data_IF_042952613987
#
_entry.id   IF_042952613987
#
_cell.length_a   1.000
_cell.length_b   1.000
_cell.length_c   1.000
_cell.angle_alpha   90.00
_cell.angle_beta   90.00
_cell.angle_gamma   90.00
#
_symmetry.space_group_name_H-M   'P 1'
#
loop_
_entity.id
_entity.type
_entity.pdbx_description
1 polymer ?
#
# COMPACT_ATOMS: atom_id res chain seq x y z
N UNK A 1 3.79 -21.14 -39.50
CA UNK A 1 3.87 -22.19 -38.34
C UNK A 1 3.53 -22.11 -37.07
N UNK A 2 2.73 -22.56 -36.37
CA UNK A 2 2.68 -22.50 -34.96
C UNK A 2 3.19 -23.10 -33.64
N UNK A 3 3.81 -22.65 -33.40
CA UNK A 3 4.99 -23.27 -32.44
C UNK A 3 4.46 -23.71 -31.67
N UNK A 4 4.30 -25.43 -31.10
CA UNK A 4 3.37 -25.62 -29.57
C UNK A 4 4.29 -25.11 -28.45
N UNK A 5 4.01 -24.14 -27.10
CA UNK A 5 4.89 -24.26 -26.12
C UNK A 5 5.28 -25.75 -25.51
N UNK A 6 5.99 -26.03 -25.76
CA UNK A 6 6.95 -27.37 -24.99
C UNK A 6 7.52 -27.20 -23.47
N UNK A 7 6.87 -26.60 -22.94
CA UNK A 7 7.33 -25.80 -21.52
C UNK A 7 6.97 -26.83 -20.39
N UNK A 8 7.73 -27.34 -19.66
CA UNK A 8 7.30 -27.91 -18.46
C UNK A 8 6.45 -26.77 -17.25
N UNK A 9 5.39 -27.69 -16.95
CA UNK A 9 4.53 -27.04 -16.11
C UNK A 9 3.04 -26.85 -16.65
N UNK A 10 2.65 -27.67 -17.30
CA UNK A 10 0.96 -27.48 -16.77
C UNK A 10 0.91 -28.18 -15.00
N UNK A 11 0.75 -27.63 -13.89
CA UNK A 11 0.79 -28.47 -12.87
C UNK A 11 -1.03 -28.28 -12.45
N UNK A 12 -1.49 -29.67 -13.22
CA UNK A 12 -2.93 -30.19 -12.39
C UNK A 12 -1.85 -31.66 -12.02
N UNK A 13 -2.69 -31.81 -11.02
CA UNK A 13 -2.14 -33.42 -10.31
C UNK A 13 -0.44 -33.13 -9.67
N UNK A 14 -0.13 -32.33 -9.44
CA UNK A 14 1.02 -32.16 -8.57
C UNK A 14 1.26 -33.14 -7.22
N UNK A 15 1.75 -34.19 -7.23
CA UNK A 15 2.18 -35.61 -5.66
C UNK A 15 3.26 -34.92 -4.97
N UNK A 16 4.03 -34.23 -5.68
CA UNK A 16 5.57 -33.83 -4.81
C UNK A 16 5.96 -33.09 -3.40
N UNK A 17 5.88 -33.84 -2.47
CA UNK A 17 5.82 -33.35 -1.08
C UNK A 17 7.02 -32.83 -1.18
N UNK A 18 7.95 -32.00 -1.70
CA UNK A 18 9.49 -31.54 -1.63
C UNK A 18 9.39 -30.69 -2.38
N UNK A 19 8.79 -29.24 -2.28
CA UNK A 19 8.49 -27.69 -2.82
C UNK A 19 9.30 -27.03 -2.41
N UNK A 20 11.13 -27.72 -3.10
CA UNK A 20 11.74 -26.41 -3.03
C UNK A 20 11.67 -25.62 -4.33
N UNK A 21 10.86 -24.47 -4.23
CA UNK A 21 11.08 -23.72 -5.38
C UNK A 21 12.24 -23.46 -5.91
N UNK A 22 12.21 -23.79 -7.36
CA UNK A 22 14.24 -23.22 -7.87
C UNK A 22 13.24 -21.87 -7.89
N UNK A 23 14.22 -20.83 -7.99
CA UNK A 23 13.83 -19.61 -8.39
C UNK A 23 14.48 -19.32 -9.82
N UNK A 24 13.72 -18.67 -10.94
CA UNK A 24 13.60 -18.09 -12.15
C UNK A 24 15.70 -18.28 -12.55
N UNK A 25 16.05 -19.58 -13.13
CA UNK A 25 17.13 -19.95 -13.96
C UNK A 25 17.33 -18.24 -14.79
N UNK A 26 18.73 -17.85 -14.73
CA UNK A 26 19.15 -16.29 -15.92
C UNK A 26 19.10 -17.21 -16.95
N UNK A 27 19.09 -18.12 -17.70
CA UNK A 27 18.67 -18.88 -18.88
C UNK A 27 16.83 -18.71 -19.27
N UNK A 28 16.22 -19.13 -18.33
CA UNK A 28 14.72 -18.75 -18.41
C UNK A 28 14.34 -17.54 -18.33
N UNK A 29 14.86 -16.56 -17.78
CA UNK A 29 14.99 -14.93 -17.73
C UNK A 29 15.25 -14.34 -19.07
N UNK A 30 16.44 -14.71 -20.14
CA UNK A 30 16.87 -14.17 -21.22
C UNK A 30 15.84 -14.87 -22.48
N UNK A 31 15.56 -16.29 -22.18
CA UNK A 31 14.40 -16.48 -23.15
C UNK A 31 13.05 -15.76 -22.84
N UNK A 32 12.71 -15.37 -21.71
CA UNK A 32 11.57 -14.57 -21.59
C UNK A 32 11.78 -13.18 -22.39
N UNK A 33 12.99 -12.80 -22.13
CA UNK A 33 13.32 -11.46 -22.96
C UNK A 33 13.17 -11.44 -24.46
N UNK A 34 13.71 -12.61 -24.88
CA UNK A 34 14.23 -12.73 -26.75
C UNK A 34 12.37 -12.77 -26.82
N UNK A 35 11.50 -13.26 -26.42
CA UNK A 35 10.52 -13.74 -26.89
C UNK A 35 9.33 -12.77 -26.70
N UNK A 36 9.67 -11.58 -25.76
CA UNK A 36 8.96 -10.06 -25.11
C UNK A 36 7.66 -10.94 -24.53
N UNK A 37 7.79 -11.57 -23.61
CA UNK A 37 7.18 -12.33 -22.90
C UNK A 37 6.95 -11.52 -21.36
N UNK A 38 8.08 -10.69 -20.99
CA UNK A 38 8.41 -10.21 -20.47
C UNK A 38 7.19 -8.74 -20.19
N UNK A 39 7.03 -8.58 -21.64
CA UNK A 39 5.65 -7.09 -21.52
C UNK A 39 4.53 -7.35 -21.55
N UNK A 40 4.14 -8.82 -21.28
CA UNK A 40 2.59 -9.50 -21.03
C UNK A 40 2.81 -9.68 -19.59
N UNK A 41 3.98 -9.32 -18.61
CA UNK A 41 4.03 -9.30 -17.05
C UNK A 41 5.03 -8.44 -16.39
N UNK A 42 4.75 -6.99 -16.88
CA UNK A 42 5.72 -5.55 -16.91
C UNK A 42 6.09 -6.09 -15.10
N UNK A 43 5.47 -6.19 -14.12
CA UNK A 43 5.79 -6.55 -12.62
C UNK A 43 7.44 -7.80 -12.64
N UNK A 44 7.63 -8.26 -13.65
CA UNK A 44 9.29 -9.45 -13.44
C UNK A 44 10.16 -8.49 -13.65
N UNK A 45 9.53 -6.75 -14.46
CA UNK A 45 10.40 -5.98 -14.66
C UNK A 45 11.71 -5.59 -13.76
N UNK A 46 10.57 -5.56 -12.56
CA UNK A 46 11.15 -5.12 -10.85
C UNK A 46 11.09 -5.91 -9.87
N UNK A 47 12.08 -5.87 -9.64
CA UNK A 47 12.25 -6.51 -8.00
C UNK A 47 10.95 -6.07 -6.98
N UNK A 48 10.57 -7.14 -6.22
CA UNK A 48 9.57 -6.54 -4.75
C UNK A 48 10.13 -5.16 -4.30
N UNK A 49 11.64 -5.18 -4.05
CA UNK A 49 12.11 -4.53 -3.02
C UNK A 49 12.37 -2.97 -3.80
N UNK A 50 12.79 -2.97 -5.45
CA UNK A 50 12.06 -1.96 -6.57
C UNK A 50 10.92 -1.19 -6.28
N UNK A 51 9.97 -2.16 -6.15
CA UNK A 51 8.54 -1.86 -6.47
C UNK A 51 8.12 -0.99 -5.16
N UNK A 52 8.89 -1.44 -3.57
CA UNK A 52 8.34 -0.73 -2.91
C UNK A 52 9.42 0.48 -2.80
N UNK A 53 10.52 0.78 -2.98
CA UNK A 53 11.24 1.93 -3.30
C UNK A 53 10.55 2.63 -4.22
N UNK A 54 9.56 2.37 -5.29
CA UNK A 54 9.44 3.05 -6.49
C UNK A 54 7.82 4.12 -5.48
N UNK A 55 7.40 2.39 -4.77
CA UNK A 55 6.08 3.24 -3.78
C UNK A 55 6.01 4.20 -2.62
N UNK A 56 7.16 4.00 -2.07
CA UNK A 56 7.55 4.97 -1.13
C UNK A 56 7.83 6.51 -1.27
N UNK A 57 8.68 6.78 -2.26
CA UNK A 57 9.04 7.72 -3.24
C UNK A 57 7.93 8.51 -3.99
N UNK A 58 6.71 7.65 -4.31
CA UNK A 58 5.49 8.30 -4.76
C UNK A 58 4.48 8.74 -4.00
N UNK A 59 4.30 8.27 -2.66
CA UNK A 59 3.77 8.50 -1.31
C UNK A 59 4.05 9.58 -0.83
N UNK A 60 5.53 9.47 -0.57
CA UNK A 60 6.34 10.78 -0.02
C UNK A 60 6.12 12.06 -0.70
N UNK A 61 6.28 11.92 -2.34
CA UNK A 61 5.49 13.07 -3.16
C UNK A 61 4.70 13.62 -2.53
N UNK A 62 3.47 12.45 -3.10
CA UNK A 62 1.78 13.40 -2.92
C UNK A 62 1.38 13.93 -0.89
N UNK A 63 2.37 13.26 -0.41
CA UNK A 63 1.92 13.68 1.23
C UNK A 63 2.66 15.20 1.30
N UNK A 64 4.10 15.03 0.43
CA UNK A 64 4.79 16.30 1.05
C UNK A 64 4.50 17.48 0.25
N UNK A 65 5.12 17.36 -1.28
CA UNK A 65 4.54 18.23 -2.27
C UNK A 65 3.17 18.94 -2.58
N UNK A 66 2.33 17.78 -3.27
CA UNK A 66 0.88 17.86 -3.62
C UNK A 66 0.30 18.09 -1.65
N UNK A 67 0.28 17.69 -0.88
CA UNK A 67 -0.30 18.09 0.25
C UNK A 67 -1.47 17.65 1.08
N UNK A 68 -1.94 16.58 -0.35
CA UNK A 68 -3.17 15.76 -0.57
C UNK A 68 -3.40 14.57 0.72
N UNK A 69 -4.54 14.40 0.89
CA UNK A 69 -5.23 13.32 2.01
C UNK A 69 -4.82 11.91 1.23
N UNK A 70 -5.27 10.86 2.24
CA UNK A 70 -4.49 9.34 1.88
C UNK A 70 -5.77 9.37 1.05
N UNK A 71 -5.77 8.37 -0.29
CA UNK A 71 -6.59 7.62 -1.16
C UNK A 71 -6.30 6.52 -0.17
N UNK A 72 -7.78 6.21 -0.18
CA UNK A 72 -7.88 4.84 0.55
C UNK A 72 -8.71 3.88 -0.40
N UNK A 73 -9.64 5.11 -1.33
CA UNK A 73 -10.31 3.76 -3.08
C UNK A 73 -9.27 3.12 -3.68
N UNK A 74 -9.32 1.91 -3.91
CA UNK A 74 -8.35 0.81 -4.34
C UNK A 74 -8.04 1.52 -6.19
N UNK A 75 -9.05 1.92 -6.57
CA UNK A 75 -8.73 2.29 -7.82
C UNK A 75 -7.84 3.64 -8.36
N UNK A 76 -8.53 4.34 -7.46
CA UNK A 76 -8.16 5.87 -7.45
C UNK A 76 -6.71 5.74 -6.79
N UNK A 77 -6.25 4.73 -5.95
CA UNK A 77 -4.97 4.50 -5.67
C UNK A 77 -3.88 4.17 -6.25
N UNK A 78 -4.30 3.12 -7.15
CA UNK A 78 -3.92 2.44 -8.19
C UNK A 78 -3.60 3.61 -9.48
N UNK A 79 -4.48 3.91 -9.72
CA UNK A 79 -4.35 5.03 -10.71
C UNK A 79 -3.07 6.28 -10.71
N UNK A 80 -3.11 6.54 -8.97
CA UNK A 80 -2.35 7.75 -8.67
C UNK A 80 -0.88 7.07 -8.34
N UNK A 81 -1.00 6.24 -7.77
CA UNK A 81 0.66 5.71 -7.94
C UNK A 81 1.43 5.42 -9.24
N UNK A 82 0.73 4.53 -10.11
CA UNK A 82 1.36 4.70 -11.28
C UNK A 82 1.11 6.07 -12.11
N UNK A 83 0.16 6.78 -11.78
CA UNK A 83 0.43 8.13 -12.69
C UNK A 83 1.76 8.95 -11.91
N UNK A 84 2.02 8.99 -10.88
CA UNK A 84 3.26 9.35 -9.77
C UNK A 84 4.29 8.64 -10.34
N UNK A 85 4.52 7.09 -10.84
CA UNK A 85 5.16 6.50 -11.30
C UNK A 85 5.14 5.26 -11.94
N UNK A 86 4.66 5.72 -13.11
CA UNK A 86 4.49 3.95 -14.57
C UNK A 86 5.29 2.97 -13.89
N UNK A 87 6.85 2.86 -13.34
CA UNK A 87 7.13 1.85 -12.95
C UNK A 87 6.45 1.15 -11.89
N UNK A 88 5.71 1.59 -11.35
CA UNK A 88 4.66 0.94 -10.68
C UNK A 88 2.96 -0.07 -11.15
N UNK A 89 3.13 0.17 -12.52
CA UNK A 89 2.10 -0.13 -13.99
C UNK A 89 1.72 -1.72 -12.99
N UNK A 90 0.59 -2.14 -12.54
CA UNK A 90 0.66 -3.44 -11.92
C UNK A 90 0.98 -3.94 -10.80
N UNK A 91 1.78 -3.17 -10.15
CA UNK A 91 2.73 -3.00 -8.86
C UNK A 91 1.10 -3.17 -7.74
N UNK A 92 0.11 -2.93 -8.13
CA UNK A 92 -0.94 -2.87 -7.07
C UNK A 92 -1.93 -4.32 -7.52
N UNK A 93 -1.83 -4.67 -8.79
CA UNK A 93 -2.82 -6.08 -8.88
C UNK A 93 -1.53 -7.24 -9.00
N UNK A 94 -0.44 -7.21 -8.73
CA UNK A 94 0.21 -8.25 -8.10
C UNK A 94 0.24 -8.40 -6.36
N UNK A 95 0.06 -6.97 -5.69
CA UNK A 95 -0.77 -7.44 -4.37
C UNK A 95 -1.81 -7.60 -4.09
N UNK A 96 -2.63 -7.51 -4.83
CA UNK A 96 -3.55 -8.19 -5.23
C UNK A 96 -3.96 -9.58 -5.05
N UNK A 97 -3.54 -9.74 -6.15
CA UNK A 97 -3.47 -11.91 -6.52
C UNK A 97 -2.37 -12.31 -5.58
N UNK A 98 -1.29 -11.85 -4.88
CA UNK A 98 -0.46 -12.42 -4.30
C UNK A 98 -1.16 -12.87 -2.90
N UNK A 99 -2.06 -12.01 -1.95
CA UNK A 99 -2.50 -11.84 -1.08
C UNK A 99 -4.12 -12.28 -0.82
N UNK A 100 -4.93 -12.29 -1.72
CA UNK A 100 -6.70 -12.69 -2.11
C UNK A 100 -6.30 -13.75 -2.63
N UNK A 101 -7.01 -14.85 -1.99
CA UNK A 101 -7.18 -16.56 -2.16
C UNK A 101 -8.51 -16.01 -3.45
N UNK A 102 -8.46 -17.20 -4.93
CA UNK A 102 -9.28 -17.18 -5.93
C UNK A 102 -10.62 -17.25 -5.04
N UNK A 103 -11.23 -18.07 -4.62
CA UNK A 103 -12.53 -18.68 -4.14
C UNK A 103 -12.82 -17.17 -3.32
N UNK A 104 -12.90 -15.91 -3.25
CA UNK A 104 -13.63 -14.77 -2.56
C UNK A 104 -14.55 -14.46 -3.11
N UNK A 105 -15.71 -14.33 -2.68
CA UNK A 105 -17.12 -13.16 -3.04
C UNK A 105 -16.72 -11.90 -3.32
N UNK A 106 -17.31 -10.97 -3.90
CA UNK A 106 -16.44 -10.42 -5.09
C UNK A 106 -16.70 -9.35 -3.86
N UNK A 107 -17.36 -9.28 -3.16
CA UNK A 107 -18.07 -7.94 -1.99
C UNK A 107 -16.43 -8.52 -0.86
N UNK A 108 -15.56 -9.51 -0.47
CA UNK A 108 -14.96 -9.60 0.33
C UNK A 108 -13.70 -9.91 -0.68
N UNK A 109 -13.69 -9.42 -2.02
CA UNK A 109 -12.16 -9.21 -2.75
C UNK A 109 -12.46 -7.46 -2.82
N UNK A 110 -13.16 -6.71 -2.63
CA UNK A 110 -13.20 -5.17 -2.67
C UNK A 110 -12.50 -4.55 -1.58
N UNK A 111 -12.98 -5.31 -0.11
CA UNK A 111 -13.12 -5.05 1.06
C UNK A 111 -11.56 -5.20 1.49
N UNK A 112 -10.61 -6.52 0.88
CA UNK A 112 -9.71 -6.86 0.83
C UNK A 112 -8.47 -5.79 0.09
N UNK A 113 -9.30 -5.54 -0.96
CA UNK A 113 -8.39 -4.38 -1.51
C UNK A 113 -8.29 -3.17 -1.15
N UNK A 114 -9.22 -2.73 -0.12
CA UNK A 114 -8.72 -1.96 0.50
C UNK A 114 -8.25 -2.23 1.85
N UNK A 115 -8.00 -3.24 2.18
CA UNK A 115 -6.77 -3.19 3.14
C UNK A 115 -5.48 -3.64 2.78
N UNK A 116 -5.49 -3.91 1.42
CA UNK A 116 -3.82 -3.95 1.08
C UNK A 116 -3.64 -2.11 0.18
N UNK A 117 -4.65 -1.37 -0.07
CA UNK A 117 -4.63 0.20 0.18
C UNK A 117 -2.95 0.55 1.59
N UNK A 118 -4.17 0.25 2.92
CA UNK A 118 -3.46 0.25 4.12
C UNK A 118 -2.29 -0.47 4.07
N UNK A 119 -2.09 -1.53 3.67
CA UNK A 119 -0.64 -2.35 3.56
C UNK A 119 -0.08 -1.52 3.27
N UNK A 120 0.09 -1.00 1.49
CA UNK A 120 1.30 -0.50 0.97
C UNK A 120 1.27 0.91 2.03
N UNK A 121 0.88 1.26 2.47
CA UNK A 121 0.77 2.96 3.15
C UNK A 121 1.55 2.31 4.30
N UNK A 122 1.14 0.87 5.17
CA UNK A 122 2.06 0.29 6.33
C UNK A 122 3.51 0.47 5.74
N UNK A 123 3.73 -0.37 4.67
CA UNK A 123 5.26 -0.64 4.15
C UNK A 123 5.64 0.35 3.81
N UNK A 124 5.02 1.60 3.44
CA UNK A 124 6.11 3.02 2.64
C UNK A 124 6.07 3.77 3.82
N UNK A 125 5.32 3.71 5.03
CA UNK A 125 5.19 4.41 6.41
C UNK A 125 6.82 3.68 7.38
N UNK A 126 6.74 2.21 7.12
CA UNK A 126 8.38 2.01 7.89
C UNK A 126 9.15 1.76 7.22
N UNK A 127 9.51 1.93 5.64
CA UNK A 127 10.57 2.61 5.09
C UNK A 127 10.78 3.89 5.49
N UNK A 128 10.07 4.83 5.57
CA UNK A 128 10.31 6.57 5.05
C UNK A 128 9.46 6.87 6.14
N UNK A 129 9.64 7.26 7.67
CA UNK A 129 9.04 7.91 8.20
C UNK A 129 8.17 9.57 8.29
N UNK A 130 8.73 9.85 6.98
CA UNK A 130 7.76 10.88 6.64
C UNK A 130 7.05 10.71 5.83
N UNK A 131 6.75 9.56 5.37
CA UNK A 131 4.93 8.60 4.76
C UNK A 131 4.41 8.39 5.85
N UNK A 132 4.02 9.51 7.04
CA UNK A 132 3.42 9.14 8.25
C UNK A 132 1.98 9.36 8.36
N UNK A 133 1.24 9.75 7.28
CA UNK A 133 -0.28 10.38 7.53
C UNK A 133 -1.33 9.00 8.22
N UNK A 134 -0.98 8.06 7.27
CA UNK A 134 -1.35 6.60 7.45
C UNK A 134 -1.86 6.38 9.46
N UNK A 135 -0.10 5.93 9.56
CA UNK A 135 -0.35 5.84 10.90
C UNK A 135 -0.47 6.86 12.26
N UNK A 136 -0.38 8.20 11.43
CA UNK A 136 -1.55 9.02 12.72
C UNK A 136 -2.46 9.00 12.81
N UNK A 137 -3.52 8.88 10.95
CA UNK A 137 -4.82 8.29 11.19
C UNK A 137 -4.98 6.98 12.09
N UNK A 138 -4.49 6.17 11.97
CA UNK A 138 -4.92 4.93 12.97
C UNK A 138 -4.42 5.33 14.34
N UNK A 139 -3.67 6.00 14.71
CA UNK A 139 -3.13 6.55 15.89
C UNK A 139 -4.71 7.74 16.59
N UNK A 140 -4.60 8.43 15.86
CA UNK A 140 -6.10 9.31 16.09
C UNK A 140 -7.72 8.08 16.27
N UNK A 141 -7.38 7.59 15.26
CA UNK A 141 -8.68 6.71 15.36
C UNK A 141 -8.50 5.45 16.62
N UNK A 142 -7.44 4.88 16.70
CA UNK A 142 -7.42 4.14 18.13
C UNK A 142 -7.61 5.01 19.33
N UNK A 143 -7.29 6.19 19.38
CA UNK A 143 -7.57 7.25 20.49
C UNK A 143 -9.03 7.35 20.61
N UNK A 144 -9.86 7.60 19.52
CA UNK A 144 -11.48 8.09 19.85
C UNK A 144 -11.87 6.54 20.19
N UNK A 145 -11.20 5.50 20.19
CA UNK A 145 -11.71 4.04 20.23
C UNK A 145 -11.45 3.86 21.79
N UNK A 146 -11.11 5.13 22.46
CA UNK A 146 -10.64 4.64 23.97
C UNK A 146 -9.64 3.66 24.08
N UNK A 147 -8.87 3.62 23.24
CA UNK A 147 -7.81 2.61 23.16
C UNK A 147 -6.53 3.57 24.59
N UNK A 148 -6.06 2.50 25.54
CA UNK A 148 -5.50 3.32 26.40
C UNK A 148 -4.14 3.94 25.50
N UNK A 149 -3.29 4.26 25.79
CA UNK A 149 -2.16 4.89 26.17
C UNK A 149 -1.20 3.83 25.78
N UNK A 150 -0.82 2.88 26.62
CA UNK A 150 -0.16 1.70 26.42
C UNK A 150 -0.41 1.06 25.39
N UNK A 151 -1.55 0.55 25.03
CA UNK A 151 -1.64 -0.13 23.75
C UNK A 151 -1.79 0.77 22.42
N UNK A 152 -1.35 2.02 22.45
CA UNK A 152 -1.46 2.68 21.54
C UNK A 152 0.51 2.86 21.19
N UNK A 153 1.26 3.18 22.33
CA UNK A 153 2.39 2.94 22.48
C UNK A 153 3.42 1.77 21.75
N UNK A 154 2.09 0.29 22.25
CA UNK A 154 2.70 -0.39 21.75
C UNK A 154 2.36 -0.67 20.20
N UNK A 155 0.85 -0.23 19.55
CA UNK A 155 1.45 -0.42 18.19
C UNK A 155 1.83 0.64 17.19
N UNK A 156 2.63 1.53 18.09
CA UNK A 156 3.58 2.69 17.33
C UNK A 156 4.77 1.85 17.14
N UNK A 157 4.98 1.07 18.56
CA UNK A 157 6.88 0.06 18.71
C UNK A 157 6.59 -0.94 17.32
N UNK A 158 5.70 -1.74 16.91
CA UNK A 158 5.22 -2.14 15.77
C UNK A 158 5.27 -1.58 14.62
N UNK A 159 5.34 -0.31 14.77
CA UNK A 159 5.24 0.56 13.21
C UNK A 159 4.05 0.37 12.66
N UNK A 160 2.54 0.27 13.20
CA UNK A 160 1.68 0.33 12.61
C UNK A 160 0.79 1.74 12.78
N UNK A 161 1.25 2.40 14.25
CA UNK A 161 0.59 4.21 14.63
C UNK A 161 1.52 4.60 15.31
N UNK A 162 0.85 5.91 15.29
CA UNK A 162 1.96 7.17 15.84
C UNK A 162 1.94 6.53 17.36
N UNK A 163 2.97 7.63 18.41
CA UNK A 163 3.21 6.86 19.58
C UNK A 163 2.16 8.32 20.06
N UNK A 164 1.68 7.80 20.99
CA UNK A 164 0.68 8.85 22.39
C UNK A 164 1.12 10.09 22.12
N UNK A 165 2.16 10.81 22.44
CA UNK A 165 2.45 11.86 22.42
C UNK A 165 2.29 12.31 21.06
N UNK A 166 2.47 11.51 19.97
CA UNK A 166 2.35 12.61 18.88
C UNK A 166 0.88 12.70 18.36
N UNK A 167 0.44 11.80 18.70
CA UNK A 167 -1.34 11.66 18.60
C UNK A 167 -2.18 12.76 19.71
N UNK A 168 -1.84 13.08 20.91
CA UNK A 168 -2.52 14.27 21.96
C UNK A 168 -1.50 15.38 21.62
N UNK A 169 -0.44 15.90 20.59
CA UNK A 169 -0.51 16.50 19.90
C UNK A 169 -1.26 17.31 18.68
N UNK A 170 -1.42 16.43 18.06
CA UNK A 170 -1.86 15.89 16.60
C UNK A 170 -3.66 17.05 17.37
N UNK A 171 -4.54 16.38 18.18
CA UNK A 171 -5.54 16.28 18.76
C UNK A 171 -5.54 18.31 19.34
N UNK A 172 -4.80 18.17 20.49
CA UNK A 172 -4.59 19.67 20.81
C UNK A 172 -4.47 21.03 19.33
N UNK A 173 -3.88 20.49 18.17
CA UNK A 173 -4.34 21.46 17.05
C UNK A 173 -5.36 21.46 16.82
N UNK A 174 -5.81 20.51 16.22
CA UNK A 174 -7.78 20.24 15.81
C UNK A 174 -8.20 21.18 16.38
N UNK A 175 -8.28 20.83 18.08
CA UNK A 175 -9.24 21.52 19.08
C UNK A 175 -8.63 23.20 18.85
N UNK A 176 -7.64 23.50 18.76
CA UNK A 176 -7.17 25.16 18.50
C UNK A 176 -7.87 25.34 17.26
N UNK A 177 -7.48 24.79 16.31
CA UNK A 177 -8.32 25.28 15.40
C UNK A 177 -9.34 25.57 14.79
N UNK A 178 -10.35 23.88 15.34
CA UNK A 178 -11.96 24.27 15.50
C UNK A 178 -12.01 25.26 16.15
N UNK A 179 -11.62 25.70 17.63
CA UNK A 179 -12.05 26.84 17.94
C UNK A 179 -12.19 28.32 17.68
N UNK A 180 -11.02 28.19 16.66
CA UNK A 180 -10.62 29.59 15.75
C UNK A 180 -11.07 29.42 14.71
N UNK A 181 -11.97 28.52 14.16
CA UNK A 181 -12.74 28.63 13.01
C UNK A 181 -14.05 29.30 13.89
N UNK A 182 -14.35 28.91 15.20
CA UNK A 182 -15.78 28.83 15.31
C UNK A 182 -15.81 30.44 15.67
N UNK A 183 -14.86 30.63 16.54
CA UNK A 183 -14.71 32.19 16.70
C UNK A 183 -14.89 32.95 15.81
N UNK A 184 -14.08 32.42 14.51
CA UNK A 184 -13.97 33.58 13.54
C UNK A 184 -15.41 33.53 12.68
N UNK A 185 -16.01 32.39 12.61
CA UNK A 185 -17.68 32.31 12.01
C UNK A 185 -18.37 33.29 12.87
N UNK A 186 -18.62 33.73 14.41
CA UNK A 186 -19.44 34.19 14.81
C UNK A 186 -19.50 35.93 14.92
N UNK A 187 -17.61 35.81 14.48
CA UNK A 187 -17.38 37.36 14.16
C UNK A 187 -17.55 37.92 12.64
N UNK A 188 -17.77 36.90 11.41
CA UNK A 188 -18.16 37.34 10.34
C UNK A 188 -19.83 37.44 10.38
N UNK A 189 -20.59 36.67 10.88
CA UNK A 189 -21.96 36.43 10.39
C UNK A 189 -22.81 36.83 11.46
N UNK A 190 -22.69 36.73 12.76
CA UNK A 190 -23.62 36.70 14.09
C UNK A 190 -22.74 38.51 14.78
N UNK A 191 -21.64 38.78 15.05
CA UNK A 191 -21.51 39.90 15.46
C UNK A 191 -21.50 41.18 14.64
#
# INVERSE_FOLDING_TARGET
MTTKNLGPCLIIGCTNTNVQFRTITELAYEKCQRKRTLEAYPYFENTFASSIDMLTKALYYQQRREGTNLELDPVNFEQMIETINPGLKGFFNFMTEAIIPKERSAYSINEAKKSIVGLCYLIAGLRNKFVNQHKLEVGLYLRASDVTWEAIDTMSSLGYSMCTKTVDVYQKKIQQEHSAKIANYFLEYVI
#
